data_IF_300500482327
#
_entry.id   IF_300500482327
#
_cell.length_a   1.000
_cell.length_b   1.000
_cell.length_c   1.000
_cell.angle_alpha   90.00
_cell.angle_beta   90.00
_cell.angle_gamma   90.00
#
_symmetry.space_group_name_H-M   'P 1'
#
loop_
_entity.id
_entity.type
_entity.pdbx_description
1 polymer ?
#
# COMPACT_ATOMS: atom_id res chain seq x y z
N UNK A 1 -23.88 -11.37 -24.36
CA UNK A 1 -22.53 -12.48 -24.23
C UNK A 1 -21.47 -11.63 -24.06
N UNK A 2 -20.97 -10.29 -25.33
CA UNK A 2 -19.80 -9.95 -25.13
C UNK A 2 -19.40 -9.11 -24.15
N UNK A 3 -20.39 -8.61 -23.27
CA UNK A 3 -19.92 -7.56 -22.15
C UNK A 3 -19.41 -8.26 -21.42
N UNK A 4 -20.28 -9.47 -20.95
CA UNK A 4 -19.46 -10.25 -19.84
C UNK A 4 -18.21 -10.96 -20.28
N UNK A 5 -18.13 -11.27 -21.17
CA UNK A 5 -17.10 -11.97 -21.85
C UNK A 5 -15.61 -10.69 -21.69
N UNK A 6 -15.49 -9.64 -22.18
CA UNK A 6 -14.89 -8.90 -22.23
C UNK A 6 -14.60 -8.24 -20.48
N UNK A 7 -15.76 -8.12 -20.04
CA UNK A 7 -15.62 -8.08 -18.60
C UNK A 7 -14.37 -8.73 -17.72
N UNK A 8 -15.08 -10.25 -17.93
CA UNK A 8 -14.15 -11.19 -17.28
C UNK A 8 -12.65 -11.41 -18.45
N UNK A 9 -12.52 -11.17 -19.16
CA UNK A 9 -11.03 -11.13 -19.72
C UNK A 9 -10.31 -9.87 -19.54
N UNK A 10 -10.67 -8.56 -19.12
CA UNK A 10 -10.19 -7.58 -18.50
C UNK A 10 -10.05 -8.18 -16.77
N UNK A 11 -10.77 -8.29 -16.45
CA UNK A 11 -10.29 -8.66 -14.89
C UNK A 11 -9.72 -9.56 -14.71
N UNK A 12 -9.39 -10.62 -15.61
CA UNK A 12 -8.18 -11.32 -15.36
C UNK A 12 -6.82 -11.11 -16.18
N UNK A 13 -7.04 -10.00 -16.74
CA UNK A 13 -5.47 -9.19 -17.48
C UNK A 13 -5.12 -8.57 -16.06
N UNK A 14 -6.49 -7.52 -15.50
CA UNK A 14 -5.84 -7.10 -14.29
C UNK A 14 -5.19 -7.83 -12.94
N UNK A 15 -5.91 -8.97 -12.68
CA UNK A 15 -5.44 -9.67 -11.95
C UNK A 15 -3.93 -10.19 -12.16
N UNK A 16 -4.08 -10.99 -13.01
CA UNK A 16 -2.32 -11.07 -13.70
C UNK A 16 -1.34 -9.91 -13.40
N UNK A 17 -1.36 -8.85 -13.90
CA UNK A 17 -0.86 -7.97 -13.62
C UNK A 17 -0.49 -7.29 -12.67
N UNK A 18 -1.73 -6.95 -11.80
CA UNK A 18 -1.31 -6.94 -10.39
C UNK A 18 -0.72 -7.85 -9.22
N UNK A 19 -1.23 -9.02 -9.84
CA UNK A 19 -0.20 -9.98 -8.63
C UNK A 19 1.10 -10.16 -8.93
N UNK A 20 1.30 -10.07 -10.42
CA UNK A 20 3.23 -10.00 -11.22
C UNK A 20 3.64 -8.84 -10.44
N UNK A 21 3.24 -7.52 -10.26
CA UNK A 21 3.91 -6.81 -9.69
C UNK A 21 4.16 -6.71 -8.71
N UNK A 22 3.04 -7.33 -7.66
CA UNK A 22 3.26 -7.38 -6.03
C UNK A 22 4.34 -8.93 -5.85
N UNK A 23 4.58 -9.74 -6.54
CA UNK A 23 5.60 -10.67 -6.55
C UNK A 23 6.67 -10.36 -7.13
N UNK A 24 6.97 -9.42 -7.48
CA UNK A 24 8.31 -8.91 -8.37
C UNK A 24 8.85 -7.88 -6.87
N UNK A 25 7.84 -7.17 -6.51
CA UNK A 25 7.96 -6.56 -5.01
C UNK A 25 8.23 -7.28 -4.23
N UNK A 26 7.92 -8.40 -3.85
CA UNK A 26 9.10 -8.87 -2.80
C UNK A 26 10.36 -9.69 -3.15
N UNK A 27 10.28 -9.85 -4.52
CA UNK A 27 11.40 -10.38 -5.12
C UNK A 27 12.87 -9.60 -5.12
N UNK A 28 12.29 -8.16 -4.91
CA UNK A 28 13.24 -6.65 -5.21
C UNK A 28 13.21 -6.68 -3.52
N UNK A 29 12.77 -7.03 -3.19
CA UNK A 29 12.80 -6.82 -1.81
C UNK A 29 14.28 -7.74 -0.74
N UNK A 30 13.82 -8.34 -1.17
CA UNK A 30 14.86 -9.75 -0.88
C UNK A 30 16.33 -9.57 -1.81
N UNK A 31 16.20 -8.79 -3.00
CA UNK A 31 17.57 -8.52 -3.84
C UNK A 31 17.69 -7.28 -2.60
N UNK A 32 16.95 -6.11 -2.33
CA UNK A 32 17.15 -4.81 -1.66
C UNK A 32 17.99 -5.40 -0.54
N UNK A 33 17.61 -5.89 0.20
CA UNK A 33 18.37 -6.49 1.62
C UNK A 33 19.75 -7.10 1.55
N UNK A 34 20.15 -7.93 0.39
CA UNK A 34 21.33 -8.37 0.11
C UNK A 34 22.08 -7.24 -0.24
N UNK A 35 22.32 -6.34 -1.08
CA UNK A 35 23.22 -5.60 -1.47
C UNK A 35 23.21 -4.37 -1.16
N UNK A 36 22.30 -3.82 -0.72
CA UNK A 36 21.93 -2.21 0.47
C UNK A 36 22.58 -3.07 1.93
N UNK A 37 23.02 -1.82 2.51
CA UNK A 37 23.23 -1.68 3.53
C UNK A 37 22.16 -1.04 4.43
N UNK A 38 21.53 -1.21 5.53
CA UNK A 38 20.90 -0.56 6.42
C UNK A 38 20.67 0.45 6.08
N UNK A 39 21.43 1.13 6.39
CA UNK A 39 21.37 2.90 6.36
C UNK A 39 20.96 3.78 5.04
N UNK A 40 21.43 2.57 3.93
CA UNK A 40 21.47 2.86 2.22
C UNK A 40 20.32 2.30 2.02
N UNK A 41 19.91 1.64 2.57
CA UNK A 41 18.13 1.18 2.56
C UNK A 41 17.19 1.82 3.22
N UNK A 42 17.63 2.45 4.16
CA UNK A 42 16.88 2.81 4.99
C UNK A 42 16.49 4.99 4.51
N UNK A 43 17.52 4.84 3.46
CA UNK A 43 17.96 6.31 3.26
C UNK A 43 17.18 6.41 1.96
N UNK A 44 17.51 5.45 1.31
CA UNK A 44 16.17 5.46 -0.19
C UNK A 44 14.70 5.05 -0.11
N UNK A 45 14.43 4.50 1.43
CA UNK A 45 13.08 4.44 1.42
C UNK A 45 12.47 5.39 1.74
N UNK A 46 13.06 6.56 2.57
CA UNK A 46 13.16 7.91 3.29
C UNK A 46 12.35 8.95 2.01
N UNK A 47 13.46 8.62 0.87
CA UNK A 47 13.44 9.33 -0.27
C UNK A 47 12.19 8.92 -1.24
N UNK A 48 12.12 7.85 -1.20
CA UNK A 48 10.39 7.47 -1.81
C UNK A 48 9.38 7.65 -0.95
N UNK A 49 9.58 7.80 0.20
CA UNK A 49 8.24 8.14 0.89
C UNK A 49 8.24 9.85 0.94
N UNK A 50 9.16 10.60 0.83
CA UNK A 50 8.99 12.14 0.64
C UNK A 50 8.24 11.79 -0.78
N UNK A 51 8.48 11.33 -1.50
CA UNK A 51 8.15 11.63 -3.05
C UNK A 51 6.98 11.23 -2.83
N UNK A 52 6.21 10.09 -2.43
CA UNK A 52 4.92 9.16 -2.22
C UNK A 52 3.80 10.51 -1.47
N UNK A 53 4.62 11.63 -0.55
CA UNK A 53 3.59 12.26 -0.02
C UNK A 53 3.27 13.61 -1.11
N UNK A 54 4.80 14.37 -1.29
CA UNK A 54 4.85 15.07 -2.07
C UNK A 54 4.05 15.48 -3.16
N UNK A 55 4.47 13.79 -3.67
CA UNK A 55 3.55 13.59 -5.45
C UNK A 55 1.86 13.89 -5.51
N UNK A 56 0.95 14.06 -4.36
CA UNK A 56 -0.26 14.54 -4.63
C UNK A 56 -0.44 15.86 -4.43
N UNK A 57 0.20 16.47 -3.88
CA UNK A 57 0.67 17.80 -3.29
C UNK A 57 1.29 18.30 -4.71
N UNK A 58 2.17 18.21 -5.25
CA UNK A 58 2.83 18.96 -6.51
C UNK A 58 1.63 18.86 -7.83
N UNK A 59 1.34 17.61 -7.70
CA UNK A 59 0.61 17.21 -9.18
C UNK A 59 -1.13 17.89 -8.32
N UNK A 60 -1.49 18.27 -7.32
CA UNK A 60 -2.74 18.44 -6.72
C UNK A 60 -3.47 17.66 -7.23
N UNK A 61 -2.83 16.18 -6.95
CA UNK A 61 -3.91 14.99 -7.03
C UNK A 61 -4.40 14.70 -8.42
N UNK A 62 -4.12 15.67 -9.75
CA UNK A 62 -4.56 15.99 -11.04
C UNK A 62 -4.43 14.24 -11.85
N UNK A 63 -3.52 12.75 -11.41
CA UNK A 63 -3.81 12.01 -11.88
C UNK A 63 -4.79 11.12 -11.81
N UNK A 64 -6.16 11.51 -10.37
CA UNK A 64 -6.76 11.05 -10.09
C UNK A 64 -7.90 11.19 -10.79
N UNK A 65 -8.10 13.01 -11.85
CA UNK A 65 -9.16 13.39 -12.27
C UNK A 65 -8.85 12.93 -13.64
N UNK A 66 -7.77 12.56 -14.09
CA UNK A 66 -7.46 12.19 -15.44
C UNK A 66 -8.34 10.98 -15.90
N UNK A 67 -8.07 10.05 -14.72
CA UNK A 67 -8.65 8.64 -14.70
C UNK A 67 -10.64 8.68 -14.75
N UNK A 68 -11.13 9.84 -14.47
CA UNK A 68 -12.09 9.87 -14.23
C UNK A 68 -13.18 10.51 -15.04
N UNK A 69 -11.97 11.41 -15.44
CA UNK A 69 -12.50 12.84 -16.51
C UNK A 69 -12.40 12.18 -18.46
N UNK A 70 -11.22 11.19 -18.26
CA UNK A 70 -11.17 10.10 -19.56
C UNK A 70 -12.34 9.38 -19.91
N UNK A 71 -12.47 9.17 -18.67
CA UNK A 71 -13.74 7.96 -19.02
C UNK A 71 -15.52 8.75 -19.18
N UNK A 72 -15.60 10.02 -18.33
CA UNK A 72 -16.35 10.66 -19.10
C UNK A 72 -16.56 11.16 -20.38
N UNK A 73 -17.71 10.70 -21.22
CA UNK A 73 -18.00 10.73 -22.69
C UNK A 73 -18.24 12.58 -22.94
N UNK A 74 -18.43 13.37 -21.74
CA UNK A 74 -19.04 14.81 -21.77
C UNK A 74 -17.67 15.56 -21.88
N UNK A 75 -16.19 15.07 -21.74
CA UNK A 75 -14.91 15.57 -21.79
C UNK A 75 -13.95 15.10 -23.03
N UNK A 76 -13.59 16.28 -23.89
CA UNK A 76 -12.73 15.85 -24.72
C UNK A 76 -11.32 15.33 -23.88
N UNK A 77 -10.65 14.21 -24.22
CA UNK A 77 -9.65 13.49 -23.96
C UNK A 77 -8.33 13.98 -24.37
N UNK A 78 -8.28 15.24 -25.17
CA UNK A 78 -6.79 16.45 -25.14
C UNK A 78 -7.06 17.18 -24.10
N UNK A 79 -8.06 17.66 -23.99
CA UNK A 79 -8.48 18.68 -22.75
C UNK A 79 -8.00 17.92 -21.58
N UNK A 80 -8.56 16.93 -21.47
CA UNK A 80 -8.40 16.41 -20.09
C UNK A 80 -6.93 15.87 -20.00
N UNK A 81 -5.86 15.43 -21.08
CA UNK A 81 -4.74 15.03 -20.97
C UNK A 81 -3.72 16.27 -20.56
N UNK A 82 -3.77 17.40 -21.67
CA UNK A 82 -3.25 18.74 -21.69
C UNK A 82 -3.16 19.17 -20.23
N UNK A 83 -4.53 19.19 -19.50
CA UNK A 83 -4.56 19.76 -18.23
C UNK A 83 -3.53 18.98 -17.44
N UNK A 84 -4.19 17.91 -17.57
CA UNK A 84 -2.87 16.78 -16.77
C UNK A 84 -1.17 17.20 -16.42
N UNK A 85 -1.25 16.88 -17.95
CA UNK A 85 0.55 17.43 -17.88
C UNK A 85 1.17 18.64 -17.57
N UNK A 86 -0.06 19.80 -18.04
CA UNK A 86 0.51 21.26 -17.42
C UNK A 86 0.06 21.55 -16.06
N UNK A 87 -0.79 20.84 -15.36
CA UNK A 87 -0.69 20.61 -13.87
C UNK A 87 0.08 20.37 -13.29
N UNK A 88 0.70 19.26 -13.91
CA UNK A 88 2.15 18.32 -13.66
C UNK A 88 3.09 18.91 -13.70
N UNK A 89 3.29 19.95 -14.95
CA UNK A 89 4.98 20.30 -14.81
C UNK A 89 4.87 21.54 -14.45
N UNK A 90 3.67 22.41 -14.13
CA UNK A 90 3.55 23.47 -13.57
C UNK A 90 3.99 23.50 -12.17
N UNK A 91 2.99 22.57 -11.10
CA UNK A 91 3.17 22.35 -9.80
C UNK A 91 5.14 21.52 -9.64
N UNK A 92 5.35 20.71 -10.39
CA UNK A 92 6.93 20.00 -10.79
C UNK A 92 7.67 21.68 -10.50
N UNK A 93 7.86 22.42 -11.55
CA UNK A 93 8.45 23.75 -11.91
C UNK A 93 8.17 24.51 -10.52
N UNK A 94 7.15 24.71 -10.25
CA UNK A 94 6.78 25.51 -8.57
C UNK A 94 7.91 25.30 -7.22
N UNK A 95 7.44 23.35 -7.14
CA UNK A 95 8.20 22.79 -6.24
C UNK A 95 9.79 22.86 -6.42
N UNK A 96 10.54 23.06 -7.51
CA UNK A 96 11.80 23.59 -8.03
C UNK A 96 12.18 24.21 -7.45
N UNK A 97 11.67 25.30 -6.99
CA UNK A 97 12.15 26.84 -6.48
C UNK A 97 12.02 26.52 -5.17
N UNK A 98 11.79 25.38 -4.57
CA UNK A 98 11.72 24.79 -2.98
C UNK A 98 13.12 24.16 -2.81
N UNK A 99 13.94 24.20 -3.66
CA UNK A 99 15.30 22.95 -4.10
C UNK A 99 16.63 23.69 -2.74
N UNK A 100 16.45 25.17 -2.72
CA UNK A 100 16.98 25.39 -1.55
C UNK A 100 16.45 24.97 -0.42
N UNK A 101 15.69 25.24 0.11
CA UNK A 101 15.02 24.53 1.02
C UNK A 101 14.99 22.89 1.37
N UNK A 102 14.44 22.14 0.80
CA UNK A 102 14.77 20.70 1.01
C UNK A 102 16.40 20.35 0.51
N UNK A 103 17.17 20.78 0.05
CA UNK A 103 18.76 20.69 0.25
C UNK A 103 18.85 21.19 1.79
N UNK A 104 18.62 21.72 2.56
CA UNK A 104 18.76 22.06 4.00
C UNK A 104 18.28 21.39 4.77
N UNK A 105 18.06 20.36 4.07
CA UNK A 105 16.44 19.50 5.30
C UNK A 105 17.96 17.37 5.59
N UNK A 106 18.09 18.20 6.88
CA UNK A 106 18.16 16.84 7.49
C UNK A 106 18.06 16.31 9.01
N UNK A 107 18.04 14.92 8.37
CA UNK A 107 16.48 14.21 9.62
C UNK A 107 18.19 13.22 10.34
N UNK A 108 18.29 13.53 11.75
CA UNK A 108 19.87 12.80 12.36
C UNK A 108 20.71 12.75 11.59
N UNK A 109 21.39 11.11 11.58
CA UNK A 109 22.30 11.13 10.19
C UNK A 109 22.19 11.65 8.96
N UNK A 110 20.81 11.62 8.29
CA UNK A 110 20.39 11.53 7.14
C UNK A 110 20.46 12.70 6.33
N UNK A 111 21.36 13.12 5.81
CA UNK A 111 21.18 14.77 4.84
C UNK A 111 20.11 14.16 3.76
N UNK A 112 19.49 14.96 3.27
CA UNK A 112 18.44 15.24 1.84
C UNK A 112 19.12 15.88 1.18
N UNK A 113 19.79 17.07 0.90
CA UNK A 113 20.94 17.49 0.25
C UNK A 113 21.07 17.11 -0.66
N UNK A 114 22.25 16.12 -0.30
CA UNK A 114 23.01 15.42 -0.95
C UNK A 114 22.46 14.41 -2.08
N UNK A 115 20.79 14.04 -2.07
CA UNK A 115 20.38 13.30 -2.83
C UNK A 115 19.03 14.47 -3.71
N UNK A 116 18.85 15.89 -3.30
CA UNK A 116 18.04 16.37 -3.76
C UNK A 116 17.34 16.53 -5.02
N UNK A 117 18.60 15.94 -6.07
CA UNK A 117 18.42 15.76 -7.30
C UNK A 117 17.98 14.65 -7.60
N UNK A 118 17.83 13.33 -7.18
CA UNK A 118 17.18 12.44 -7.04
C UNK A 118 15.53 12.31 -6.60
N UNK A 119 15.88 13.07 -5.24
CA UNK A 119 14.32 13.14 -5.16
C UNK A 119 13.38 13.94 -6.22
N UNK A 120 14.43 15.08 -7.09
CA UNK A 120 13.82 15.81 -7.73
C UNK A 120 12.93 14.37 -9.34
N UNK A 121 14.06 13.96 -9.72
CA UNK A 121 14.35 13.17 -10.68
C UNK A 121 13.07 11.83 -10.56
N UNK A 122 13.05 11.06 -9.56
CA UNK A 122 12.30 10.31 -8.92
C UNK A 122 10.85 10.84 -8.91
N UNK A 123 10.67 12.38 -8.44
CA UNK A 123 9.19 12.76 -8.49
C UNK A 123 8.75 13.18 -9.98
N UNK A 124 9.79 13.53 -10.80
CA UNK A 124 9.26 14.05 -12.36
C UNK A 124 8.64 12.70 -12.97
N UNK A 125 9.26 11.46 -12.68
CA UNK A 125 9.17 10.52 -13.45
C UNK A 125 7.69 9.58 -12.87
N UNK A 126 7.52 9.54 -11.46
CA UNK A 126 6.35 9.31 -10.90
C UNK A 126 5.52 10.08 -11.05
N UNK A 127 5.34 11.03 -11.63
CA UNK A 127 4.15 12.18 -11.37
C UNK A 127 4.07 11.64 -12.79
N UNK A 128 4.64 12.04 -14.07
CA UNK A 128 4.39 11.73 -15.41
C UNK A 128 3.80 10.14 -15.89
N UNK A 129 4.34 8.93 -15.12
CA UNK A 129 4.12 7.63 -15.20
C UNK A 129 2.60 7.90 -15.21
N UNK A 130 2.24 8.01 -13.66
CA UNK A 130 1.13 7.90 -12.79
C UNK A 130 0.39 8.51 -13.50
N UNK A 131 0.25 10.19 -14.51
CA UNK A 131 -0.57 10.69 -15.05
C UNK A 131 -0.84 9.42 -16.64
N UNK A 132 0.43 9.27 -17.20
CA UNK A 132 -0.48 8.83 -18.44
C UNK A 132 -0.91 7.26 -17.96
N UNK A 133 -0.79 6.25 -17.00
CA UNK A 133 -1.58 4.74 -16.64
C UNK A 133 -2.99 5.42 -16.53
N UNK A 134 -2.94 6.53 -15.62
CA UNK A 134 -4.27 7.05 -15.10
C UNK A 134 -5.04 7.34 -16.57
N UNK A 135 -4.51 8.21 -17.40
CA UNK A 135 -5.35 8.75 -18.21
C UNK A 135 -5.40 7.27 -19.74
N UNK A 136 -4.28 6.52 -19.85
CA UNK A 136 -4.07 4.89 -20.54
C UNK A 136 -5.73 4.41 -20.25
N UNK A 137 -5.34 4.30 -18.69
CA UNK A 137 -6.98 3.27 -18.21
C UNK A 137 -8.48 4.19 -18.37
N UNK A 138 -8.01 5.27 -18.15
CA UNK A 138 -9.50 6.12 -18.50
C UNK A 138 -9.56 6.38 -19.78
N UNK A 139 -8.84 6.59 -20.44
CA UNK A 139 -9.58 6.29 -22.12
C UNK A 139 -9.86 4.99 -22.64
N UNK A 140 -10.17 3.54 -21.79
CA UNK A 140 -10.27 2.73 -22.68
C UNK A 140 -9.28 1.54 -22.90
N UNK A 141 -7.83 2.21 -22.62
CA UNK A 141 -6.77 1.26 -23.38
C UNK A 141 -6.46 0.49 -22.40
N UNK A 142 -7.47 -0.41 -21.63
CA UNK A 142 -7.07 -1.43 -20.43
C UNK A 142 -5.86 -2.07 -20.83
N UNK A 143 -5.75 -2.45 -21.66
CA UNK A 143 -4.98 -3.52 -22.33
C UNK A 143 -3.49 -3.29 -22.31
N UNK A 144 -2.97 -2.36 -22.61
CA UNK A 144 -2.01 -1.30 -22.49
C UNK A 144 -1.69 -1.00 -21.30
N UNK A 145 -2.47 -0.68 -20.72
CA UNK A 145 -2.30 -0.63 -18.71
C UNK A 145 -1.42 -1.93 -18.37
N UNK A 146 -2.32 -2.59 -19.15
CA UNK A 146 -1.86 -4.12 -18.10
C UNK A 146 -0.64 -4.46 -18.36
N UNK A 147 0.03 -3.96 -19.64
CA UNK A 147 0.95 -4.74 -20.48
C UNK A 147 2.21 -4.00 -19.84
N UNK A 148 1.77 -2.32 -19.32
CA UNK A 148 2.66 -1.42 -18.55
C UNK A 148 3.08 -1.40 -17.90
N UNK A 149 2.06 -2.52 -16.34
CA UNK A 149 2.46 -3.34 -15.18
C UNK A 149 3.66 -3.95 -15.58
N UNK A 150 3.02 -4.81 -16.60
CA UNK A 150 4.84 -5.76 -16.69
C UNK A 150 5.74 -5.51 -16.88
N UNK A 151 5.86 -4.27 -17.94
CA UNK A 151 7.14 -4.04 -18.58
C UNK A 151 7.63 -2.82 -17.49
N UNK A 152 7.16 -2.34 -16.61
CA UNK A 152 7.32 -1.15 -15.64
C UNK A 152 8.07 -1.98 -14.16
N UNK A 153 7.55 -3.40 -14.33
CA UNK A 153 8.09 -4.36 -13.41
C UNK A 153 9.91 -5.41 -13.58
N UNK A 154 9.68 -5.46 -15.12
CA UNK A 154 9.96 -5.91 -15.52
C UNK A 154 11.61 -5.08 -15.70
N UNK A 155 11.35 -3.84 -15.89
CA UNK A 155 12.47 -2.70 -16.50
C UNK A 155 12.65 -2.10 -15.03
N UNK A 156 12.02 -2.27 -13.92
CA UNK A 156 12.40 -1.82 -12.56
C UNK A 156 13.61 -2.83 -12.04
N UNK A 157 13.22 -4.39 -12.38
CA UNK A 157 14.05 -5.43 -11.59
C UNK A 157 15.58 -5.32 -12.86
N UNK A 158 15.48 -5.16 -14.16
CA UNK A 158 16.37 -4.88 -14.83
C UNK A 158 17.05 -3.76 -14.34
N UNK A 159 16.59 -2.30 -14.13
CA UNK A 159 17.64 -1.37 -14.14
C UNK A 159 17.77 -1.72 -11.95
N UNK A 160 17.56 -2.45 -11.51
CA UNK A 160 17.58 -2.40 -10.06
C UNK A 160 18.97 -3.24 -9.97
N UNK A 161 18.94 -4.66 -10.98
CA UNK A 161 20.19 -5.42 -11.35
C UNK A 161 21.31 -5.13 -11.56
N UNK A 162 21.33 -4.11 -12.90
CA UNK A 162 22.22 -3.07 -13.20
C UNK A 162 22.70 -2.23 -12.41
N UNK A 163 22.08 -1.47 -11.48
CA UNK A 163 22.54 -0.24 -10.86
C UNK A 163 22.76 -0.32 -9.26
N UNK A 164 22.43 -1.73 -9.14
CA UNK A 164 22.62 -2.17 -7.62
C UNK A 164 23.84 -3.77 -7.49
N UNK A 165 23.00 -4.14 -8.51
CA UNK A 165 24.16 -5.48 -7.97
C UNK A 165 25.10 -5.52 -9.30
N UNK A 166 25.27 -4.47 -10.45
CA UNK A 166 26.47 -4.96 -11.61
C UNK A 166 27.09 -3.22 -10.87
N UNK A 167 26.75 -2.19 -10.53
CA UNK A 167 27.46 -1.09 -10.39
C UNK A 167 27.45 -0.60 -8.84
N UNK A 168 26.64 -1.14 -7.86
CA UNK A 168 27.37 -1.11 -6.40
C UNK A 168 26.97 0.77 -6.12
N UNK A 169 25.70 1.14 -6.59
CA UNK A 169 25.50 2.26 -6.71
C UNK A 169 24.45 2.95 -5.54
N UNK A 170 24.28 2.05 -4.69
CA UNK A 170 23.62 2.83 -2.99
C UNK A 170 22.62 2.76 -3.43
N UNK A 171 21.86 4.29 -2.97
CA UNK A 171 21.38 5.01 -2.99
C UNK A 171 20.66 5.61 -4.34
N UNK A 172 21.97 6.12 -4.96
CA UNK A 172 21.80 6.48 -6.35
C UNK A 172 21.08 5.50 -7.15
N UNK A 173 21.41 4.10 -7.18
CA UNK A 173 21.35 2.61 -8.36
C UNK A 173 19.66 2.73 -7.66
N UNK A 174 19.40 2.69 -6.33
CA UNK A 174 17.76 2.36 -5.95
C UNK A 174 16.81 3.06 -6.55
N UNK A 175 17.30 4.60 -6.23
CA UNK A 175 16.33 5.80 -7.11
C UNK A 175 16.66 5.41 -8.42
N UNK A 176 17.49 5.90 -9.08
CA UNK A 176 17.74 5.88 -10.17
C UNK A 176 16.74 4.73 -11.32
N UNK A 177 17.36 3.46 -10.37
CA UNK A 177 16.15 2.20 -11.19
C UNK A 177 14.68 2.75 -11.06
N UNK A 178 14.04 3.08 -10.46
CA UNK A 178 12.72 3.47 -10.21
C UNK A 178 12.92 4.85 -11.04
N UNK A 179 13.44 6.09 -11.14
CA UNK A 179 12.78 6.48 -12.68
C UNK A 179 13.32 5.95 -13.75
N UNK A 180 14.35 5.37 -14.18
CA UNK A 180 14.98 4.66 -15.46
C UNK A 180 13.53 3.97 -15.51
N UNK A 181 12.92 3.02 -14.58
CA UNK A 181 11.75 2.40 -14.86
C UNK A 181 10.65 2.96 -15.39
N UNK A 182 10.02 4.06 -14.55
CA UNK A 182 9.10 5.21 -14.56
C UNK A 182 9.30 5.47 -16.08
N UNK A 183 10.47 6.59 -16.36
CA UNK A 183 10.69 7.38 -17.90
C UNK A 183 10.13 5.93 -18.93
N UNK A 184 11.28 5.23 -18.94
CA UNK A 184 10.68 3.40 -19.73
C UNK A 184 9.12 3.40 -20.10
N UNK A 185 8.12 3.18 -19.23
CA UNK A 185 7.43 3.33 -18.86
C UNK A 185 6.15 3.94 -19.38
N UNK A 186 6.52 5.67 -19.19
CA UNK A 186 5.87 6.84 -20.31
C UNK A 186 6.28 6.96 -21.52
N UNK A 187 7.72 6.80 -21.54
CA UNK A 187 7.95 6.29 -23.12
C UNK A 187 7.48 4.75 -24.25
N UNK A 188 7.03 4.11 -23.35
CA UNK A 188 5.95 2.98 -24.03
C UNK A 188 4.65 3.50 -24.06
N UNK A 189 4.21 4.05 -23.04
CA UNK A 189 2.87 4.35 -23.02
C UNK A 189 2.70 5.22 -24.17
N UNK A 190 3.80 6.39 -24.10
CA UNK A 190 3.46 7.78 -25.20
C UNK A 190 3.84 6.97 -26.92
N UNK A 191 4.50 5.66 -27.11
CA UNK A 191 4.21 5.37 -28.37
C UNK A 191 3.33 4.27 -28.65
N UNK A 192 2.58 3.21 -27.50
CA UNK A 192 1.92 2.43 -27.75
C UNK A 192 0.28 3.32 -28.03
N UNK A 193 -0.05 4.10 -27.44
CA UNK A 193 -1.25 4.95 -27.45
C UNK A 193 -0.99 6.04 -28.47
N UNK A 194 0.19 6.83 -28.79
CA UNK A 194 0.66 7.96 -29.41
C UNK A 194 0.22 9.09 -28.84
N UNK A 195 0.59 9.15 -27.44
CA UNK A 195 -0.21 10.20 -26.19
C UNK A 195 0.49 11.63 -27.08
N UNK A 196 1.05 11.71 -27.44
CA UNK A 196 1.43 13.15 -28.55
C UNK A 196 0.04 13.81 -28.99
N UNK A 197 -0.71 12.57 -29.57
CA UNK A 197 -2.11 13.30 -30.01
C UNK A 197 -2.76 13.51 -29.32
N UNK A 198 -2.59 13.40 -28.01
CA UNK A 198 -3.56 14.20 -27.03
C UNK A 198 -3.26 15.03 -26.07
N UNK A 199 -1.93 15.51 -26.61
CA UNK A 199 -0.92 17.07 -25.87
C UNK A 199 -1.55 18.10 -27.48
N UNK A 200 -2.08 19.20 -26.39
CA UNK A 200 -2.64 20.36 -26.98
C UNK A 200 -2.74 21.49 -26.47
N UNK A 201 -1.78 21.96 -26.12
CA UNK A 201 -1.54 23.62 -24.74
C UNK A 201 -1.88 24.70 -25.69
N UNK A 202 -2.24 24.67 -26.68
CA UNK A 202 -3.24 26.20 -27.46
C UNK A 202 -4.38 25.77 -26.91
N UNK A 203 -5.16 24.53 -27.81
CA UNK A 203 -6.57 24.17 -27.31
C UNK A 203 -6.94 23.35 -26.25
N UNK A 204 -6.51 22.83 -25.50
CA UNK A 204 -6.47 22.14 -24.41
C UNK A 204 -6.88 22.62 -23.26
N UNK A 205 -5.95 23.82 -22.92
CA UNK A 205 -6.34 23.94 -20.96
C UNK A 205 -7.64 25.41 -21.23
N UNK A 206 -8.73 24.41 -21.42
CA UNK A 206 -10.39 25.54 -21.28
C UNK A 206 -10.28 24.95 -19.77
N UNK A 207 -10.91 26.41 -19.13
CA UNK A 207 -11.60 26.82 -18.11
C UNK A 207 -11.97 25.65 -17.56
N UNK A 208 -13.14 25.33 -18.65
CA UNK A 208 -14.08 24.19 -18.40
C UNK A 208 -13.93 22.84 -18.50
N UNK A 209 -12.79 22.69 -18.65
CA UNK A 209 -12.05 21.26 -18.06
C UNK A 209 -10.96 21.49 -16.93
N UNK A 210 -10.13 22.69 -16.90
CA UNK A 210 -9.49 22.56 -15.86
C UNK A 210 -10.28 23.11 -14.67
N UNK A 211 -11.32 23.57 -14.63
CA UNK A 211 -11.69 24.08 -13.26
C UNK A 211 -12.55 22.56 -12.52
N UNK A 212 -13.30 22.00 -13.15
CA UNK A 212 -13.97 20.61 -12.65
C UNK A 212 -12.88 19.56 -12.06
N UNK A 213 -11.67 19.85 -13.06
CA UNK A 213 -10.77 18.70 -13.35
C UNK A 213 -9.91 19.18 -11.72
N UNK A 214 -9.58 20.06 -11.02
CA UNK A 214 -9.08 20.73 -9.83
C UNK A 214 -10.19 20.92 -9.23
N UNK A 215 -11.26 20.82 -8.95
CA UNK A 215 -12.20 20.88 -7.92
C UNK A 215 -12.76 19.50 -7.56
N UNK A 216 -12.27 18.60 -8.40
CA UNK A 216 -12.87 17.29 -8.19
C UNK A 216 -11.18 16.55 -7.48
N UNK A 217 -10.14 16.98 -7.72
CA UNK A 217 -8.61 16.64 -7.18
C UNK A 217 -8.27 17.14 -6.11
N UNK A 218 -8.46 18.23 -5.50
CA UNK A 218 -7.93 19.22 -4.46
C UNK A 218 -8.29 18.60 -2.93
N UNK A 219 -9.55 17.95 -3.07
CA UNK A 219 -10.44 17.53 -1.66
C UNK A 219 -9.55 16.14 -1.63
N UNK A 220 -9.11 15.70 -2.10
CA UNK A 220 -8.34 14.13 -2.02
C UNK A 220 -7.43 14.33 -1.25
N UNK A 221 -6.42 15.24 -1.77
CA UNK A 221 -5.18 15.55 -1.15
C UNK A 221 -4.92 15.22 0.58
N UNK A 222 -5.97 16.10 0.95
CA UNK A 222 -5.92 15.45 2.82
C UNK A 222 -6.08 14.07 3.26
N UNK A 223 -7.12 13.23 2.54
CA UNK A 223 -7.26 11.85 2.71
C UNK A 223 -5.71 10.90 2.45
N UNK A 224 -5.15 11.54 1.24
CA UNK A 224 -3.81 10.92 1.09
C UNK A 224 -2.90 11.11 2.33
N UNK A 225 -2.77 12.17 2.04
CA UNK A 225 -1.61 12.70 3.67
C UNK A 225 -2.23 11.92 5.18
N UNK A 226 -3.37 11.99 5.43
CA UNK A 226 -3.85 11.15 6.67
C UNK A 226 -3.36 10.11 6.56
N UNK A 227 -3.49 9.15 5.31
CA UNK A 227 -2.93 7.33 4.90
C UNK A 227 -1.38 7.56 5.10
N UNK A 228 -0.70 8.43 4.76
CA UNK A 228 0.75 8.39 4.51
C UNK A 228 1.24 8.70 5.76
N UNK A 229 0.54 8.95 6.64
CA UNK A 229 1.02 9.74 8.26
C UNK A 229 0.89 8.53 9.21
N UNK A 230 -0.44 7.89 9.28
CA UNK A 230 -0.84 5.99 9.26
C UNK A 230 0.16 5.19 9.28
N UNK A 231 0.78 5.38 7.89
CA UNK A 231 1.47 4.09 7.55
C UNK A 231 3.19 4.36 7.20
N UNK A 232 3.60 5.50 7.28
CA UNK A 232 4.69 6.08 7.08
C UNK A 232 5.62 7.14 8.04
N UNK A 233 4.61 8.07 8.71
CA UNK A 233 5.16 9.03 9.26
C UNK A 233 6.13 8.46 10.51
N UNK A 234 6.06 7.04 10.97
CA UNK A 234 6.88 6.26 11.93
C UNK A 234 8.29 6.06 11.61
N UNK A 235 8.32 5.74 10.35
CA UNK A 235 9.76 6.16 9.46
C UNK A 235 10.62 7.09 9.93
N UNK A 236 10.10 8.02 9.50
CA UNK A 236 10.79 9.33 9.77
C UNK A 236 11.19 9.99 11.15
N UNK A 237 10.42 9.76 12.32
CA UNK A 237 10.62 9.78 13.57
C UNK A 237 11.62 8.68 14.15
N UNK A 238 11.46 7.40 13.88
CA UNK A 238 12.60 6.38 14.03
C UNK A 238 13.78 6.80 13.37
N UNK A 239 14.08 7.46 12.23
CA UNK A 239 15.00 8.13 11.95
C UNK A 239 15.29 9.27 12.59
N UNK A 240 14.67 10.13 13.12
CA UNK A 240 14.97 10.83 13.96
C UNK A 240 15.56 10.73 15.22
N UNK A 241 14.64 9.83 15.54
CA UNK A 241 15.33 9.67 17.12
C UNK A 241 16.24 8.32 17.33
N UNK A 242 16.30 7.48 16.30
CA UNK A 242 17.63 6.13 16.21
C UNK A 242 18.61 6.31 14.94
N UNK A 243 18.46 7.14 14.02
CA UNK A 243 19.21 7.31 13.14
C UNK A 243 18.72 6.33 11.95
N UNK A 244 19.10 6.68 10.50
CA UNK A 244 18.79 5.78 9.19
C UNK A 244 19.05 4.41 8.91
N UNK A 245 20.30 4.07 10.08
CA UNK A 245 20.59 2.37 9.83
C UNK A 245 19.23 1.78 10.46
N UNK A 246 18.84 2.32 11.84
CA UNK A 246 17.67 1.69 12.66
C UNK A 246 16.16 1.50 11.53
N UNK A 247 16.39 3.13 11.33
CA UNK A 247 15.39 2.90 10.21
C UNK A 247 14.61 2.39 9.47
N UNK A 248 15.99 1.89 8.72
CA UNK A 248 16.44 0.60 7.64
C UNK A 248 16.18 -0.56 7.46
N UNK A 249 16.21 -1.06 9.26
CA UNK A 249 15.89 -2.30 9.85
C UNK A 249 14.23 -2.27 10.01
N UNK A 250 14.07 -1.65 10.55
CA UNK A 250 12.26 -1.20 10.86
C UNK A 250 11.75 -1.58 9.35
N UNK A 251 12.12 -0.27 8.48
CA UNK A 251 11.42 -0.86 6.79
C UNK A 251 11.53 -1.68 6.59
N UNK A 252 12.23 -2.70 6.71
CA UNK A 252 12.96 -4.25 6.04
C UNK A 252 11.69 -4.99 6.91
N UNK A 253 11.44 -4.63 7.93
CA UNK A 253 10.15 -5.45 9.09
C UNK A 253 8.68 -5.59 8.70
N UNK A 254 8.59 -3.99 7.93
CA UNK A 254 7.41 -4.40 7.15
C UNK A 254 7.29 -4.84 6.04
N UNK A 255 8.08 -5.55 5.39
CA UNK A 255 7.98 -6.80 4.30
C UNK A 255 6.98 -7.74 4.10
N UNK A 256 7.64 -8.34 5.75
CA UNK A 256 6.97 -9.23 6.00
C UNK A 256 5.39 -9.31 6.78
N UNK A 257 4.67 -8.49 7.04
CA UNK A 257 3.48 -8.38 7.26
C UNK A 257 2.67 -7.85 5.64
N UNK A 258 3.45 -7.39 4.81
CA UNK A 258 2.92 -7.03 3.59
C UNK A 258 2.46 -8.08 2.98
N UNK A 259 2.69 -9.36 3.29
CA UNK A 259 2.27 -10.98 2.61
C UNK A 259 0.64 -11.07 3.05
N UNK A 260 -0.08 -10.40 4.25
CA UNK A 260 -1.11 -10.12 4.97
C UNK A 260 -1.86 -9.12 3.92
N UNK A 261 -1.11 -8.26 3.32
CA UNK A 261 -1.85 -6.86 2.80
C UNK A 261 -1.88 -7.78 1.37
N UNK A 262 -1.39 -8.12 0.81
CA UNK A 262 -1.25 -9.06 -0.52
C UNK A 262 -2.64 -10.19 -1.18
N UNK A 263 -2.53 -10.79 0.17
CA UNK A 263 -3.81 -11.54 0.55
C UNK A 263 -4.82 -11.29 0.64
N UNK A 264 -5.28 -10.09 1.57
CA UNK A 264 -6.05 -9.34 1.63
C UNK A 264 -6.66 -8.26 0.39
N UNK A 265 -6.15 -8.05 -0.24
CA UNK A 265 -6.40 -7.02 -1.43
C UNK A 265 -6.81 -8.01 -2.60
N UNK A 266 -6.73 -8.93 -2.95
CA UNK A 266 -7.14 -9.93 -3.53
C UNK A 266 -8.75 -10.05 -3.09
N UNK A 267 -8.92 -10.48 -1.76
CA UNK A 267 -10.42 -10.42 -1.74
C UNK A 267 -11.10 -9.14 -1.39
N UNK A 268 -10.58 -8.01 -0.78
CA UNK A 268 -11.04 -6.77 -0.65
C UNK A 268 -11.41 -6.28 -2.20
N UNK A 269 -10.55 -6.84 -3.63
CA UNK A 269 -11.22 -6.20 -4.48
C UNK A 269 -12.14 -7.20 -4.91
N UNK A 270 -12.47 -8.19 -4.75
CA UNK A 270 -13.52 -8.83 -5.31
C UNK A 270 -15.12 -8.64 -4.49
N UNK A 271 -14.33 -8.59 -2.70
CA UNK A 271 -15.99 -8.02 -1.72
C UNK A 271 -16.20 -6.60 -1.90
N UNK A 272 -15.36 -5.53 -2.60
CA UNK A 272 -15.96 -4.38 -2.56
C UNK A 272 -17.18 -3.90 -3.50
N UNK A 273 -17.07 -5.08 -4.64
CA UNK A 273 -18.34 -5.22 -6.00
C UNK A 273 -19.20 -5.84 -5.50
N UNK A 274 -19.14 -6.82 -4.58
CA UNK A 274 -20.37 -7.69 -3.85
C UNK A 274 -20.91 -6.60 -2.48
N UNK A 275 -20.36 -6.16 -1.92
CA UNK A 275 -20.66 -5.05 -0.92
C UNK A 275 -21.34 -3.99 -1.16
N UNK A 276 -21.18 -3.69 -2.42
CA UNK A 276 -22.33 -2.44 -3.15
C UNK A 276 -23.84 -3.19 -3.76
N UNK A 277 -23.74 -4.39 -4.39
CA UNK A 277 -24.16 -4.87 -4.85
C UNK A 277 -25.52 -5.34 -4.07
N UNK A 278 -25.37 -5.99 -2.70
CA UNK A 278 -25.91 -6.75 -1.81
C UNK A 278 -26.05 -5.66 -0.77
N UNK A 279 -25.67 -4.36 -1.08
CA UNK A 279 -26.12 -3.54 0.27
C UNK A 279 -27.62 -2.75 0.53
N UNK A 280 -28.16 -2.92 -0.46
CA UNK A 280 -29.91 -2.75 -1.10
C UNK A 280 -31.02 -3.69 -0.31
N UNK A 281 -30.17 -5.02 0.09
CA UNK A 281 -30.50 -6.09 0.33
C UNK A 281 -31.05 -6.11 1.70
N UNK A 282 -32.28 -6.79 2.11
CA UNK A 282 -32.85 -7.40 3.69
C UNK A 282 -32.16 -7.78 4.55
N UNK A 283 -31.53 -8.49 3.84
CA UNK A 283 -30.58 -9.61 4.66
C UNK A 283 -29.03 -9.18 4.62
N UNK A 284 -28.78 -7.60 4.17
CA UNK A 284 -27.01 -7.19 4.73
C UNK A 284 -26.44 -7.36 5.70
N UNK A 285 -26.95 -7.13 6.75
CA UNK A 285 -26.11 -6.89 7.96
C UNK A 285 -25.61 -8.86 8.16
N UNK A 286 -26.34 -9.71 7.78
CA UNK A 286 -26.11 -10.95 8.15
C UNK A 286 -25.07 -11.52 7.28
N UNK A 287 -25.03 -11.05 5.70
CA UNK A 287 -24.29 -11.31 4.53
C UNK A 287 -22.83 -10.95 5.23
N UNK A 288 -22.67 -9.20 5.64
CA UNK A 288 -21.68 -8.92 5.69
C UNK A 288 -20.92 -9.34 7.04
N UNK A 289 -21.78 -9.54 8.40
CA UNK A 289 -20.94 -10.47 9.49
C UNK A 289 -20.49 -11.64 8.77
N UNK A 290 -21.07 -12.19 8.23
CA UNK A 290 -20.78 -13.91 7.57
C UNK A 290 -19.28 -13.70 7.22
N UNK A 291 -19.42 -12.97 6.32
CA UNK A 291 -17.65 -12.32 5.21
C UNK A 291 -17.24 -11.92 6.16
N UNK A 292 -17.63 -11.19 7.13
CA UNK A 292 -16.48 -10.57 8.37
C UNK A 292 -15.83 -11.30 9.27
N UNK A 293 -16.65 -12.56 9.40
CA UNK A 293 -16.10 -13.34 10.37
C UNK A 293 -15.30 -14.84 9.37
N UNK A 294 -15.62 -14.56 8.22
CA UNK A 294 -14.34 -15.54 7.54
C UNK A 294 -13.20 -14.86 7.13
N UNK A 295 -13.26 -13.88 6.81
CA UNK A 295 -12.32 -12.60 6.14
C UNK A 295 -11.54 -12.71 7.80
N UNK A 296 -12.24 -12.08 8.77
CA UNK A 296 -11.14 -11.60 9.70
C UNK A 296 -10.58 -12.99 11.03
N UNK A 297 -11.19 -13.98 10.48
CA UNK A 297 -10.35 -15.31 10.73
C UNK A 297 -9.26 -15.60 10.17
N UNK A 298 -9.20 -15.60 8.89
CA UNK A 298 -8.52 -15.82 7.77
C UNK A 298 -7.15 -14.97 8.01
N UNK A 299 -7.26 -13.83 8.38
CA UNK A 299 -6.24 -12.91 8.69
C UNK A 299 -5.76 -12.88 9.98
N UNK A 300 -6.15 -13.18 10.89
CA UNK A 300 -6.16 -13.77 12.00
C UNK A 300 -4.52 -14.82 12.14
N UNK A 301 -5.23 -15.82 11.05
CA UNK A 301 -4.73 -17.32 11.45
C UNK A 301 -3.65 -17.13 10.42
N UNK A 302 -3.41 -16.17 9.23
CA UNK A 302 -2.37 -16.33 8.58
C UNK A 302 -1.39 -15.02 9.13
N UNK A 303 -1.85 -14.40 9.57
CA UNK A 303 -0.81 -13.30 11.46
C UNK A 303 -0.20 -14.44 11.93
N UNK A 304 -0.59 -15.43 12.98
CA UNK A 304 -0.48 -16.54 13.74
C UNK A 304 0.88 -17.30 13.16
N UNK A 305 0.69 -17.56 11.60
CA UNK A 305 1.71 -17.90 11.54
C UNK A 305 3.07 -17.18 10.67
N UNK A 306 2.56 -15.94 10.59
CA UNK A 306 3.68 -15.06 10.36
C UNK A 306 4.47 -14.48 11.54
N UNK A 307 3.41 -14.38 12.99
CA UNK A 307 4.21 -14.04 14.29
C UNK A 307 5.20 -15.38 14.42
N UNK A 308 4.96 -16.50 14.66
CA UNK A 308 5.23 -17.57 15.09
C UNK A 308 6.83 -17.89 14.20
N UNK A 309 6.56 -18.28 12.54
CA UNK A 309 7.56 -18.31 11.27
C UNK A 309 8.52 -17.04 11.29
N UNK A 310 8.15 -15.65 12.15
CA UNK A 310 9.12 -14.26 12.16
C UNK A 310 10.70 -14.61 11.65
N UNK A 311 11.01 -14.76 12.54
CA UNK A 311 12.90 -15.50 12.93
C UNK A 311 13.65 -16.50 11.80
N UNK A 312 12.48 -17.19 11.05
CA UNK A 312 13.03 -17.99 10.28
C UNK A 312 12.85 -17.18 8.41
N UNK A 313 11.22 -16.74 8.56
CA UNK A 313 10.87 -15.95 7.29
C UNK A 313 11.72 -14.87 6.96
N UNK A 314 12.28 -13.86 8.52
CA UNK A 314 13.69 -13.03 8.27
C UNK A 314 14.47 -13.67 7.74
N UNK A 315 15.55 -14.57 8.32
CA UNK A 315 16.70 -15.10 7.72
C UNK A 315 16.40 -15.48 6.51
N UNK A 316 15.53 -16.13 6.06
CA UNK A 316 15.55 -16.82 4.70
C UNK A 316 15.13 -15.34 3.89
N UNK A 317 14.57 -14.71 4.24
CA UNK A 317 13.17 -13.54 3.44
C UNK A 317 14.37 -12.01 2.76
N UNK A 318 14.99 -11.97 4.09
CA UNK A 318 15.96 -10.77 4.32
C UNK A 318 17.44 -11.07 4.76
N UNK A 319 18.57 -10.26 4.03
CA UNK A 319 19.77 -10.45 4.41
C UNK A 319 20.02 -9.87 5.93
N UNK A 320 21.36 -10.83 6.01
CA UNK A 320 22.06 -11.32 7.46
C UNK A 320 21.77 -9.93 8.09
N UNK A 321 22.74 -8.39 7.57
CA UNK A 321 22.60 -7.40 8.32
C UNK A 321 21.36 -7.02 8.70
N UNK A 322 19.59 -7.54 8.11
CA UNK A 322 18.60 -7.03 8.49
C UNK A 322 18.13 -7.86 9.45
N UNK A 323 18.34 -8.66 10.00
CA UNK A 323 18.24 -10.39 10.60
C UNK A 323 17.18 -9.47 11.61
N UNK A 324 18.13 -8.68 12.38
CA UNK A 324 17.12 -8.11 14.13
C UNK A 324 15.71 -7.15 13.20
N UNK A 325 15.65 -7.08 12.03
CA UNK A 325 14.10 -7.03 12.19
C UNK A 325 12.75 -7.78 12.59
N UNK A 326 13.32 -8.89 12.57
CA UNK A 326 12.30 -10.03 13.22
C UNK A 326 11.73 -9.67 14.15
N UNK A 327 12.43 -9.06 15.31
CA UNK A 327 11.45 -8.22 16.50
C UNK A 327 10.72 -7.28 16.56
N UNK A 328 10.80 -6.40 15.19
CA UNK A 328 9.69 -5.89 14.97
C UNK A 328 8.08 -6.35 14.08
N UNK A 329 8.64 -7.57 13.91
CA UNK A 329 7.52 -8.27 12.87
C UNK A 329 6.36 -8.22 13.78
N UNK A 330 6.61 -9.11 14.67
CA UNK A 330 5.06 -9.45 15.54
C UNK A 330 4.02 -8.45 15.67
N UNK A 331 4.83 -7.45 15.91
CA UNK A 331 3.66 -6.33 16.52
C UNK A 331 3.50 -5.20 14.89
N UNK A 332 4.01 -5.37 14.26
CA UNK A 332 3.59 -5.02 12.76
C UNK A 332 2.71 -6.16 11.87
N UNK A 333 2.83 -7.40 12.41
CA UNK A 333 1.76 -8.26 11.94
C UNK A 333 0.07 -8.11 12.82
N UNK A 334 0.82 -7.75 13.79
CA UNK A 334 -1.06 -7.30 14.78
C UNK A 334 -1.76 -5.84 13.76
N UNK A 335 -0.42 -4.63 13.35
CA UNK A 335 -1.05 -3.61 13.00
C UNK A 335 -1.55 -3.98 11.73
N UNK A 336 -0.73 -4.98 11.05
CA UNK A 336 -1.15 -5.05 9.23
C UNK A 336 -2.56 -5.72 9.33
N UNK A 337 -2.89 -6.63 9.98
CA UNK A 337 -3.82 -7.67 10.42
C UNK A 337 -5.18 -6.60 10.46
N UNK A 338 -5.03 -5.60 11.72
CA UNK A 338 -5.63 -4.73 11.84
C UNK A 338 -6.32 -3.62 11.16
N UNK A 339 -5.11 -3.34 9.87
CA UNK A 339 -5.10 -2.42 8.88
C UNK A 339 -6.06 -3.06 7.72
N UNK A 340 -6.15 -4.47 7.76
CA UNK A 340 -6.58 -5.11 6.90
C UNK A 340 -8.34 -4.99 7.16
N UNK A 341 -8.61 -5.33 8.47
CA UNK A 341 -9.85 -5.31 9.16
C UNK A 341 -10.70 -4.04 8.65
N UNK A 342 -9.62 -2.73 8.59
CA UNK A 342 -10.17 -1.57 9.24
C UNK A 342 -10.69 -1.64 7.59
N UNK A 343 -9.84 -1.96 7.10
CA UNK A 343 -10.24 -1.61 5.00
C UNK A 343 -11.80 -2.37 4.90
N UNK A 344 -11.81 -3.69 5.71
CA UNK A 344 -12.56 -4.36 5.05
C UNK A 344 -14.06 -3.03 5.60
N UNK A 345 -14.52 -2.34 6.56
CA UNK A 345 -15.17 -1.44 6.85
C UNK A 345 -15.30 -0.80 5.81
N UNK A 346 -14.17 -0.17 5.10
CA UNK A 346 -14.44 1.08 4.30
C UNK A 346 -15.34 1.04 3.15
N UNK A 347 -15.20 -0.63 2.89
CA UNK A 347 -16.65 -1.03 2.08
C UNK A 347 -17.70 -0.45 2.20
N UNK A 348 -17.88 -0.50 3.85
CA UNK A 348 -19.08 -0.05 4.01
C UNK A 348 -19.58 1.82 3.74
N UNK A 349 -18.31 2.32 3.88
CA UNK A 349 -18.53 3.34 3.82
C UNK A 349 -18.86 4.15 2.48
N UNK A 350 -18.30 3.12 1.57
CA UNK A 350 -18.15 3.36 -0.30
C UNK A 350 -19.55 2.89 -0.48
N UNK A 351 -20.33 2.17 -0.12
CA UNK A 351 -21.54 1.50 -0.03
C UNK A 351 -22.91 2.57 0.03
N UNK A 352 -22.16 3.30 1.29
CA UNK A 352 -23.25 4.54 1.62
C UNK A 352 -22.80 5.78 1.24
N UNK A 353 -21.89 5.73 0.34
CA UNK A 353 -21.51 6.92 -0.25
C UNK A 353 -21.59 8.24 0.58
N UNK A 354 -20.86 7.77 1.93
CA UNK A 354 -19.98 8.33 3.15
C UNK A 354 -18.41 8.54 3.28
N UNK A 355 -18.36 9.34 2.45
CA UNK A 355 -16.58 9.14 2.56
C UNK A 355 -15.94 10.03 3.78
N UNK A 356 -16.70 10.99 3.76
CA UNK A 356 -16.18 12.06 5.21
C UNK A 356 -16.13 11.13 6.35
N UNK A 357 -16.58 10.18 6.59
CA UNK A 357 -16.43 9.35 7.56
C UNK A 357 -15.34 8.23 7.70
N UNK A 358 -15.09 8.09 6.59
CA UNK A 358 -13.56 7.25 6.21
C UNK A 358 -12.63 8.46 6.95
N UNK A 359 -12.66 9.55 6.06
CA UNK A 359 -11.81 10.59 6.44
C UNK A 359 -11.68 11.00 7.97
N UNK A 360 -12.39 10.99 8.63
CA UNK A 360 -12.78 11.85 10.24
C UNK A 360 -11.70 10.35 10.74
N UNK A 361 -12.46 8.86 10.75
CA UNK A 361 -11.71 7.53 11.34
C UNK A 361 -10.41 7.28 11.20
N UNK A 362 -9.66 7.99 9.70
CA UNK A 362 -8.61 7.88 9.24
C UNK A 362 -7.60 9.03 10.32
N UNK A 363 -8.29 10.29 10.36
CA UNK A 363 -7.82 11.74 11.30
C UNK A 363 -7.55 11.18 12.61
N UNK A 364 -8.40 9.88 13.02
CA UNK A 364 -8.16 10.31 14.54
C UNK A 364 -7.49 8.78 14.44
N UNK A 365 -7.11 7.80 13.42
CA UNK A 365 -6.15 6.93 13.30
C UNK A 365 -4.34 7.84 13.16
N UNK A 366 -4.50 8.73 12.54
CA UNK A 366 -3.38 9.53 12.30
C UNK A 366 -2.93 10.22 13.68
N UNK A 367 -3.78 11.38 14.35
CA UNK A 367 -4.16 11.95 15.68
C UNK A 367 -2.94 10.70 16.44
N UNK A 368 -3.58 10.20 16.62
CA UNK A 368 -3.09 8.63 17.94
C UNK A 368 -2.32 8.34 17.37
N UNK A 369 -1.17 7.95 15.86
CA UNK A 369 -0.16 7.33 15.83
C UNK A 369 0.58 8.27 16.03
N UNK A 370 0.75 10.02 15.52
CA UNK A 370 1.57 10.77 15.41
C UNK A 370 2.05 11.38 17.11
N UNK A 371 1.05 11.31 18.08
CA UNK A 371 0.91 11.11 19.51
C UNK A 371 1.58 10.46 20.14
N UNK A 372 1.11 8.88 19.73
CA UNK A 372 2.18 7.55 20.61
C UNK A 372 3.23 7.82 20.27
N UNK A 373 3.54 7.81 18.75
CA UNK A 373 4.87 7.65 17.98
C UNK A 373 5.75 8.95 18.92
N UNK A 374 5.50 10.26 19.56
CA UNK A 374 5.99 10.69 20.08
C UNK A 374 6.67 11.05 21.50
N UNK A 375 5.65 9.98 22.44
CA UNK A 375 6.07 9.82 23.25
C UNK A 375 6.95 8.09 23.52
N UNK A 376 6.53 7.00 22.27
CA UNK A 376 6.75 6.09 22.52
C UNK A 376 8.21 5.47 22.33
N UNK A 377 8.51 6.34 20.78
CA UNK A 377 9.63 6.35 20.14
C UNK A 377 10.84 6.78 20.81
N UNK A 378 11.09 8.06 21.31
CA UNK A 378 12.14 8.31 22.08
C UNK A 378 12.48 7.35 23.51
N UNK A 379 11.08 6.56 23.87
CA UNK A 379 11.54 5.14 25.31
C UNK A 379 12.12 4.03 24.77
N UNK A 380 11.14 3.73 23.76
CA UNK A 380 11.35 2.15 23.43
C UNK A 380 11.92 1.78 21.46
N UNK A 381 12.68 3.16 20.94
CA UNK A 381 12.33 3.44 20.00
C UNK A 381 11.48 2.48 18.87
N UNK A 382 12.28 1.90 17.54
CA UNK A 382 10.95 1.08 16.85
C UNK A 382 9.89 0.09 17.15
N UNK A 383 10.45 -0.23 18.72
CA UNK A 383 9.24 -0.97 19.11
C UNK A 383 8.13 -0.06 19.51
N UNK A 384 8.27 1.39 20.04
CA UNK A 384 7.33 2.10 20.25
C UNK A 384 6.69 2.50 18.89
N UNK A 385 7.25 2.78 17.46
CA UNK A 385 6.66 2.62 16.72
C UNK A 385 5.23 1.99 16.13
N UNK A 386 6.42 0.61 16.00
CA UNK A 386 5.27 -1.14 15.73
C UNK A 386 4.18 -0.97 16.92
N UNK A 387 4.36 -0.23 17.92
CA UNK A 387 3.13 -0.46 19.12
C UNK A 387 2.08 0.80 18.78
N UNK A 388 2.62 2.13 18.54
CA UNK A 388 1.89 2.95 18.35
C UNK A 388 0.77 2.70 17.11
N UNK A 389 1.35 2.33 15.53
CA UNK A 389 0.76 1.88 14.67
C UNK A 389 -0.22 0.61 15.32
N UNK A 390 0.53 -0.03 15.72
CA UNK A 390 -0.82 -0.93 16.15
C UNK A 390 -2.01 -0.72 16.54
N UNK A 391 -1.69 0.02 18.13
CA UNK A 391 -3.12 0.68 18.61
C UNK A 391 -3.70 1.90 17.45
N UNK A 392 -3.53 2.67 16.66
CA UNK A 392 -3.91 3.42 16.04
C UNK A 392 -5.18 2.57 14.65
N UNK A 393 -4.54 1.72 14.39
CA UNK A 393 -5.23 0.93 13.66
C UNK A 393 -6.79 0.52 14.53
N UNK A 394 -6.29 -0.40 15.56
CA UNK A 394 -7.21 -0.67 16.73
C UNK A 394 -7.86 0.36 16.60
N UNK A 395 -7.92 1.28 17.13
CA UNK A 395 -8.70 2.75 17.25
C UNK A 395 -9.66 3.36 16.11
N UNK A 396 -9.14 3.54 15.03
CA UNK A 396 -9.52 3.50 13.72
C UNK A 396 -11.14 2.09 13.64
N UNK A 397 -10.59 1.08 13.95
CA UNK A 397 -11.26 -0.34 13.93
C UNK A 397 -12.30 0.34 14.91
N UNK A 398 -12.42 0.29 16.25
CA UNK A 398 -13.37 0.78 17.12
C UNK A 398 -14.32 1.72 16.57
N UNK A 399 -13.87 2.89 16.09
CA UNK A 399 -14.75 3.76 15.57
C UNK A 399 -15.23 3.66 14.54
N UNK A 400 -14.52 2.65 13.44
CA UNK A 400 -15.46 1.66 12.40
C UNK A 400 -16.92 0.87 12.98
N UNK A 401 -16.54 0.18 13.88
CA UNK A 401 -17.49 -0.74 14.28
C UNK A 401 -19.34 0.81 15.01
N UNK A 402 -18.51 1.07 15.51
CA UNK A 402 -19.32 2.57 16.21
C UNK A 402 -20.21 2.89 15.16
N UNK A 403 -19.40 3.49 14.05
CA UNK A 403 -20.23 4.42 13.29
C UNK A 403 -20.96 3.60 12.19
N UNK A 404 -20.06 2.82 11.87
CA UNK A 404 -20.84 1.64 10.68
C UNK A 404 -21.91 0.98 11.17
N UNK A 405 -22.75 0.46 12.57
CA UNK A 405 -23.56 -0.22 12.83
C UNK A 405 -24.77 0.55 12.52
N UNK A 406 -24.75 2.07 12.42
CA UNK A 406 -26.16 2.52 11.79
C UNK A 406 -26.20 2.51 10.33
N UNK A 407 -25.47 2.09 9.85
CA UNK A 407 -25.84 1.34 8.22
C UNK A 407 -25.92 0.06 7.73
N UNK A 408 -24.70 -0.60 8.46
CA UNK A 408 -25.00 -2.41 8.42
C UNK A 408 -24.41 -2.50 9.74
N UNK A 409 -25.22 -3.55 10.56
CA UNK A 409 -25.03 -4.20 11.62
C UNK A 409 -24.25 -5.08 11.80
N UNK A 410 -23.03 -4.72 11.75
CA UNK A 410 -21.66 -6.22 11.60
C UNK A 410 -21.71 -6.78 12.97
N UNK A 411 -22.29 -8.00 12.87
CA UNK A 411 -21.73 -8.79 14.63
C UNK A 411 -20.45 -9.48 14.47
N UNK A 412 -19.71 -9.17 15.49
CA UNK A 412 -18.87 -9.94 15.61
C UNK A 412 -18.83 -10.97 16.49
N UNK A 413 -18.27 -12.20 16.16
CA UNK A 413 -18.11 -13.00 17.22
C UNK A 413 -17.04 -12.89 17.85
N UNK A 414 -17.66 -12.83 19.55
CA UNK A 414 -16.17 -11.96 20.43
C UNK A 414 -15.84 -13.05 20.73
N UNK A 415 -16.27 -14.01 21.07
CA UNK A 415 -16.49 -16.04 21.50
C UNK A 415 -14.79 -16.20 20.73
N UNK A 416 -14.91 -16.08 19.90
CA UNK A 416 -13.67 -16.44 18.53
C UNK A 416 -12.88 -15.27 18.29
N UNK A 417 -13.12 -14.01 17.90
CA UNK A 417 -12.27 -12.67 17.47
C UNK A 417 -11.40 -12.59 18.75
N UNK A 418 -12.01 -12.21 19.66
CA UNK A 418 -11.21 -11.56 21.20
C UNK A 418 -9.91 -12.40 21.11
N UNK A 419 -10.54 -14.22 21.54
CA UNK A 419 -9.41 -15.04 21.87
C UNK A 419 -7.97 -14.83 20.90
N UNK A 420 -8.42 -15.30 19.83
CA UNK A 420 -7.45 -14.95 18.85
C UNK A 420 -6.21 -13.77 18.85
N UNK A 421 -7.12 -12.52 19.01
CA UNK A 421 -6.69 -11.52 19.12
C UNK A 421 -5.49 -11.33 20.21
N UNK A 422 -5.81 -11.70 21.37
CA UNK A 422 -5.43 -11.73 22.69
C UNK A 422 -3.86 -13.31 22.25
N UNK A 423 -4.28 -14.30 21.89
CA UNK A 423 -3.57 -15.16 21.43
C UNK A 423 -2.23 -14.59 20.34
N UNK A 424 -3.03 -13.50 19.41
CA UNK A 424 -1.30 -12.98 18.40
C UNK A 424 -0.81 -12.22 19.57
N UNK A 425 -1.36 -11.40 20.14
CA UNK A 425 -0.77 -10.51 21.36
C UNK A 425 0.36 -11.00 22.20
N UNK A 426 -0.40 -12.41 22.94
CA UNK A 426 0.70 -13.54 23.60
C UNK A 426 2.06 -13.58 22.92
N UNK A 427 1.33 -14.24 21.25
CA UNK A 427 2.70 -14.97 20.86
C UNK A 427 3.58 -14.00 20.55
N UNK A 428 3.04 -12.40 20.27
CA UNK A 428 4.44 -11.58 19.79
C UNK A 428 5.17 -11.26 20.99
N UNK A 429 4.36 -11.17 22.30
CA UNK A 429 5.29 -10.90 23.60
C UNK A 429 5.90 -12.69 23.92
N UNK A 430 5.63 -13.40 23.91
CA UNK A 430 6.37 -14.55 23.80
C UNK A 430 7.68 -14.52 22.87
N UNK A 431 7.50 -13.98 21.37
CA UNK A 431 8.16 -14.32 20.50
C UNK A 431 9.81 -13.12 20.68
N UNK A 432 9.06 -11.83 20.99
CA UNK A 432 10.16 -10.79 21.35
C UNK A 432 10.48 -10.83 23.32
N UNK A 433 10.49 -11.28 23.78
CA UNK A 433 10.59 -11.44 25.35
C UNK A 433 11.30 -12.58 25.14
N UNK A 434 11.43 -13.33 24.33
CA UNK A 434 12.57 -14.73 24.35
C UNK A 434 12.15 -15.65 25.90
N UNK A 435 10.90 -15.69 26.43
CA UNK A 435 10.30 -16.06 27.53
C UNK A 435 11.32 -17.56 28.12
N UNK A 436 11.71 -18.33 26.82
CA UNK A 436 11.95 -19.36 27.38
C UNK A 436 13.77 -20.13 26.92
N UNK A 437 14.14 -18.63 25.86
CA UNK A 437 15.12 -18.80 24.61
C UNK A 437 14.81 -18.87 23.83
N UNK A 438 15.54 -18.63 22.56
CA UNK A 438 15.07 -18.99 21.34
C UNK A 438 14.03 -20.16 20.73
N UNK A 439 14.47 -21.14 21.47
CA UNK A 439 13.68 -22.41 20.71
C UNK A 439 12.13 -22.40 21.45
N UNK A 440 12.66 -22.10 23.11
CA UNK A 440 11.41 -22.33 23.72
C UNK A 440 10.28 -21.45 23.24
N UNK A 441 10.53 -20.16 22.95
CA UNK A 441 9.69 -18.95 22.72
C UNK A 441 8.86 -19.35 21.06
N UNK A 442 10.07 -20.12 20.05
CA UNK A 442 9.16 -20.86 18.93
C UNK A 442 8.23 -21.35 18.95
N UNK A 443 8.81 -22.92 19.81
CA UNK A 443 7.55 -23.74 20.23
C UNK A 443 6.79 -23.42 20.73
N UNK A 444 6.42 -22.35 22.08
CA UNK A 444 5.30 -22.00 22.40
C UNK A 444 4.70 -21.16 21.28
N UNK A 445 5.05 -20.39 20.81
CA UNK A 445 4.55 -19.16 19.58
C UNK A 445 3.84 -20.52 18.60
N UNK A 446 4.45 -21.71 17.73
CA UNK A 446 3.91 -22.71 17.36
C UNK A 446 2.65 -23.46 17.87
N UNK A 447 3.39 -23.50 18.88
CA UNK A 447 1.73 -24.33 19.88
C UNK A 447 0.65 -22.94 19.52
N UNK A 448 0.99 -21.81 20.13
CA UNK A 448 -0.30 -20.63 20.18
C UNK A 448 -0.75 -20.34 18.59
N UNK A 449 0.01 -20.84 17.45
CA UNK A 449 -0.30 -20.55 16.21
C UNK A 449 -1.36 -21.85 16.08
N UNK A 450 -1.20 -23.00 16.15
CA UNK A 450 -2.23 -24.13 16.27
C UNK A 450 -3.51 -23.77 16.44
N UNK A 451 -3.20 -23.04 18.26
CA UNK A 451 -5.30 -23.22 18.54
C UNK A 451 -5.62 -21.86 17.99
N UNK A 452 -4.99 -21.36 17.23
CA UNK A 452 -5.20 -19.80 16.67
C UNK A 452 -5.80 -20.51 15.02
N UNK A 453 -5.18 -21.31 14.51
CA UNK A 453 -5.70 -21.94 12.93
C UNK A 453 -6.66 -22.83 13.39
N UNK A 454 -7.07 -23.61 14.37
CA UNK A 454 -7.68 -24.55 14.65
C UNK A 454 -8.96 -23.89 15.52
N UNK A 455 -9.28 -22.49 15.92
CA UNK A 455 -10.54 -21.77 16.15
C UNK A 455 -10.96 -21.05 15.25
N UNK A 456 -10.11 -20.77 13.86
CA UNK A 456 -10.42 -20.10 12.61
C UNK A 456 -10.54 -21.09 11.78
N UNK A 457 -10.32 -22.49 11.73
CA UNK A 457 -10.29 -23.32 10.58
C UNK A 457 -11.09 -23.28 10.04
N UNK A 458 -12.49 -23.70 10.03
CA UNK A 458 -13.63 -22.78 9.04
C UNK A 458 -13.74 -21.89 8.56
N UNK A 459 -13.16 -20.65 9.05
CA UNK A 459 -12.86 -19.74 7.95
C UNK A 459 -11.66 -19.63 6.94
N UNK A 460 -10.65 -20.34 7.45
CA UNK A 460 -9.62 -20.71 6.37
C UNK A 460 -10.07 -21.46 5.08
N UNK A 461 -10.18 -22.53 5.58
CA UNK A 461 -11.60 -23.60 4.56
C UNK A 461 -12.62 -22.83 3.41
N UNK A 462 -13.22 -22.24 3.92
CA UNK A 462 -14.27 -20.98 3.32
C UNK A 462 -13.82 -20.10 2.31
N UNK A 463 -12.75 -19.82 2.99
CA UNK A 463 -11.55 -18.86 1.93
C UNK A 463 -10.64 -19.85 0.36
N UNK A 464 -10.43 -20.80 1.06
CA UNK A 464 -9.71 -22.10 0.35
C UNK A 464 -10.94 -22.33 -0.76
N UNK A 465 -12.05 -22.52 -0.06
CA UNK A 465 -12.96 -23.05 -1.11
C UNK A 465 -13.66 -21.92 -2.15
N UNK A 466 -13.58 -20.80 -1.58
CA UNK A 466 -14.07 -19.74 -2.36
C UNK A 466 -13.01 -19.24 -3.46
N UNK A 467 -11.71 -19.24 -3.21
CA UNK A 467 -10.70 -19.09 -4.42
C UNK A 467 -10.64 -20.73 -5.27
N UNK A 468 -10.77 -21.76 -4.39
CA UNK A 468 -10.56 -23.03 -5.71
C UNK A 468 -12.12 -23.14 -6.36
N UNK A 469 -13.11 -22.90 -5.82
CA UNK A 469 -14.57 -22.88 -6.36
C UNK A 469 -14.54 -22.12 -7.74
N UNK A 470 -13.66 -21.02 -7.34
CA UNK A 470 -13.77 -20.12 -8.65
C UNK A 470 -12.78 -20.35 -10.03
N UNK A 471 -11.61 -21.17 -9.29
CA UNK A 471 -10.58 -22.04 -10.45
C UNK A 471 -10.97 -23.03 -11.34
N UNK A 472 -12.16 -24.04 -10.42
CA UNK A 472 -12.89 -25.44 -10.33
C UNK A 472 -13.72 -24.86 -11.92
N UNK A 473 -14.58 -23.96 -11.32
CA UNK A 473 -15.61 -23.68 -12.28
C UNK A 473 -15.28 -23.51 -14.13
N UNK A 474 -13.60 -22.34 -13.42
CA UNK A 474 -13.12 -22.50 -14.98
C UNK A 474 -12.57 -23.76 -15.94
N UNK A 475 -12.77 -24.80 -15.34
CA UNK A 475 -12.10 -25.76 -15.88
C UNK A 475 -13.57 -26.63 -16.44
N UNK A 476 -14.55 -26.36 -16.12
CA UNK A 476 -15.72 -26.87 -16.73
C UNK A 476 -16.56 -26.44 -17.69
N UNK A 477 -16.00 -24.80 -17.93
CA UNK A 477 -16.48 -24.01 -18.90
C UNK A 477 -15.42 -24.10 -20.38
N UNK A 478 -14.44 -24.71 -20.56
CA UNK A 478 -13.68 -24.93 -21.50
C UNK A 478 -13.74 -26.06 -21.89
#
# INVERSE_FOLDING_TARGET
MDKYKKLASNTIVFAIGTFSSKILTLVLTFFYTRVMATGSYGGATLIQNAVNIILPIVTLAVNSAALRFALDKNYNKKQVFSTGIAVTLIGFLIFCLFSPLVSQITINDFNFGKYTILLYLMLLGSSLRQLCQQFVRGSGYVKIYAIDGVIATATAAGFTFLYLGAFNWGIYGYILAIFSSDMFSVLFMFVAVKLWRYVDFRNGLKKNTVFPMLKYCIPLIPTVILWWIINVSDQYMVTYFNGVSVSGIYTAAYKIPNFIIIFSSIFIDAWQLSAVDEYDNKGKSEFFTKVFKVYSGALIAVGAVLIAGSRIITDIYLGADYYESWQYVPILVIATTFSCIVNFYASVYMAEKKSILSLITAGAGAVTNVVLNLVLIPIYGPYGAAFATAVSFVVVFILRIVNTKKFVNIKIHWLTFLPSVLLLAASSAVMITEFKGEWGSFAISCAIMAVVVLINIRSVIDIMELIFSKFLKKRKHN
#
